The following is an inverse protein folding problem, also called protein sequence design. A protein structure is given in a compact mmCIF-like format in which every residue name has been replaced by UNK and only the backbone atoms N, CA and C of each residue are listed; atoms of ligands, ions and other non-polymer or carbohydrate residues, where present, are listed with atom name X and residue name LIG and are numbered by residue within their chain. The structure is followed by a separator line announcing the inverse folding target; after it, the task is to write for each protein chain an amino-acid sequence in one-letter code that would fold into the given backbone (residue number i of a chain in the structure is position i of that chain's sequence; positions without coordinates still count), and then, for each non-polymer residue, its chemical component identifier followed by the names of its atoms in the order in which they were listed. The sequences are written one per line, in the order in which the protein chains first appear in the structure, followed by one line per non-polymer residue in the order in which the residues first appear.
data_IF_959604425389
#
_entry.id   IF_959604425389
#
_cell.length_a   1.000
_cell.length_b   1.000
_cell.length_c   1.000
_cell.angle_alpha   90.00
_cell.angle_beta   90.00
_cell.angle_gamma   90.00
#
_symmetry.space_group_name_H-M   'P 1'
#
loop_
_entity.id
_entity.type
_entity.pdbx_description
1 polymer ?
#
# COMPACT_ATOMS: atom_id res chain seq x y z
N UNK A 1 -32.98 -6.61 11.01
CA UNK A 1 -34.43 -6.48 10.74
C UNK A 1 -35.82 -5.92 11.51
N UNK A 2 -36.18 -7.12 12.56
CA UNK A 2 -36.74 -6.92 13.52
C UNK A 2 -37.86 -5.87 14.25
N UNK A 3 -36.24 -5.01 13.98
CA UNK A 3 -36.47 -3.72 14.76
C UNK A 3 -36.58 -2.14 14.23
N UNK A 4 -36.82 -2.65 12.71
CA UNK A 4 -36.76 -1.43 11.69
C UNK A 4 -35.59 -0.48 11.31
N UNK A 5 -34.16 -1.09 11.67
CA UNK A 5 -33.12 -0.51 11.40
C UNK A 5 -32.64 -1.07 9.62
N UNK A 6 -32.06 -0.07 9.35
CA UNK A 6 -31.81 -0.59 7.78
C UNK A 6 -30.37 -0.80 8.18
N UNK A 7 -30.33 -2.23 7.39
CA UNK A 7 -28.14 -2.65 8.00
C UNK A 7 -28.21 -2.84 6.30
N UNK A 8 -26.72 -2.01 6.53
CA UNK A 8 -25.70 -1.66 5.16
C UNK A 8 -24.48 -2.50 5.56
N UNK A 9 -23.51 -2.77 4.25
CA UNK A 9 -22.22 -3.52 4.65
C UNK A 9 -21.69 -2.20 5.03
N UNK A 10 -20.70 -2.54 5.27
CA UNK A 10 -19.51 -1.70 6.16
C UNK A 10 -19.02 -0.51 4.51
N UNK A 11 -18.51 -1.22 3.85
CA UNK A 11 -17.99 -0.36 2.58
C UNK A 11 -19.28 0.38 2.16
N UNK A 12 -20.92 0.01 2.04
CA UNK A 12 -21.99 1.06 2.00
C UNK A 12 -21.66 2.32 3.02
N UNK A 13 -21.44 2.10 3.88
CA UNK A 13 -21.42 3.00 4.85
C UNK A 13 -20.22 3.96 4.63
N UNK A 14 -19.24 3.32 4.38
CA UNK A 14 -17.73 4.33 3.66
C UNK A 14 -18.36 4.93 3.03
N UNK A 15 -18.96 4.78 1.83
CA UNK A 15 -18.99 5.31 0.66
C UNK A 15 -20.11 6.22 0.98
N UNK A 16 -21.21 6.17 1.69
CA UNK A 16 -21.82 7.24 2.06
C UNK A 16 -21.66 8.37 2.92
N UNK A 17 -20.53 8.06 3.87
CA UNK A 17 -19.67 8.87 4.49
C UNK A 17 -18.75 9.67 3.55
N UNK A 18 -18.24 9.39 2.52
CA UNK A 18 -17.22 9.65 1.77
C UNK A 18 -17.81 11.02 0.57
N UNK A 19 -19.17 10.72 0.54
CA UNK A 19 -19.71 11.26 -1.07
C UNK A 19 -19.93 12.54 -0.67
N UNK A 20 -19.90 13.04 0.19
CA UNK A 20 -19.88 14.87 0.32
C UNK A 20 -19.02 15.04 0.69
N UNK A 21 -17.28 14.36 0.64
CA UNK A 21 -15.81 14.89 0.63
C UNK A 21 -15.32 14.81 -0.25
N UNK A 22 -13.89 15.79 -0.08
CA UNK A 22 -12.73 15.68 -1.66
C UNK A 22 -11.81 13.92 -1.05
N UNK A 23 -12.50 13.34 -1.79
CA UNK A 23 -11.95 11.40 -1.63
C UNK A 23 -10.48 11.37 -2.01
N UNK A 24 -10.10 10.87 -1.84
CA UNK A 24 -8.28 10.26 -2.04
C UNK A 24 -8.68 8.75 -1.65
N UNK A 25 -8.58 8.01 -2.97
CA UNK A 25 -8.62 6.38 -2.22
C UNK A 25 -7.55 5.63 -3.38
N UNK A 26 -6.75 4.97 -2.23
CA UNK A 26 -5.99 4.18 -3.00
C UNK A 26 -6.21 2.61 -2.62
N UNK A 27 -5.83 2.36 -4.11
CA UNK A 27 -6.51 0.59 -4.52
C UNK A 27 -5.21 0.15 -4.94
N UNK A 28 -5.76 -1.34 -5.12
CA UNK A 28 -4.10 -2.01 -5.53
C UNK A 28 -4.28 -3.54 -4.68
N UNK A 29 -4.02 -4.49 -5.30
CA UNK A 29 -3.38 -5.51 -4.61
C UNK A 29 -2.49 -5.29 -3.58
N UNK A 30 -1.29 -4.46 -3.72
CA UNK A 30 0.05 -4.85 -3.10
C UNK A 30 -0.01 -2.98 -2.60
N UNK A 31 0.59 -2.55 -1.19
CA UNK A 31 0.67 -1.62 -1.28
C UNK A 31 -0.08 -0.53 -0.47
N UNK A 32 -1.73 -0.74 -0.83
CA UNK A 32 -2.99 0.10 -0.41
C UNK A 32 -2.35 0.90 1.11
N UNK A 33 -2.16 0.18 1.89
CA UNK A 33 -2.29 0.06 3.57
C UNK A 33 -1.17 1.13 3.84
N UNK A 34 0.14 0.95 3.44
CA UNK A 34 0.95 1.86 3.32
C UNK A 34 1.18 3.27 2.49
N UNK A 35 0.70 3.34 1.59
CA UNK A 35 0.56 4.63 0.66
C UNK A 35 -0.43 5.32 1.33
N UNK A 36 -2.10 4.63 2.02
CA UNK A 36 -3.13 5.56 2.46
C UNK A 36 -2.33 6.07 3.86
N UNK A 37 -1.78 5.32 4.34
CA UNK A 37 -0.97 5.80 5.67
C UNK A 37 -0.16 6.94 5.51
N UNK A 38 0.30 6.61 4.37
CA UNK A 38 1.47 8.09 4.11
C UNK A 38 0.90 8.84 3.67
N UNK A 39 0.05 9.23 2.94
CA UNK A 39 -0.93 10.16 2.59
C UNK A 39 -1.81 10.74 3.46
N UNK A 40 -2.00 9.87 4.08
CA UNK A 40 -2.81 10.90 5.74
C UNK A 40 -1.66 10.96 6.54
N UNK A 41 -0.40 10.49 6.77
CA UNK A 41 1.02 11.16 7.32
C UNK A 41 1.20 12.53 6.89
N UNK A 42 1.40 12.41 5.45
CA UNK A 42 1.38 13.92 4.43
C UNK A 42 0.10 15.26 5.00
N UNK A 43 -0.83 14.58 4.91
CA UNK A 43 -2.15 15.65 4.95
C UNK A 43 -1.53 16.42 6.33
N UNK A 44 -1.74 15.63 7.64
CA UNK A 44 -1.61 15.73 9.02
C UNK A 44 -0.40 16.77 9.11
N UNK A 45 1.01 16.29 8.74
CA UNK A 45 2.06 17.52 8.88
C UNK A 45 2.03 18.66 7.82
N UNK A 46 1.45 18.69 6.75
CA UNK A 46 0.90 19.03 6.05
C UNK A 46 -0.42 20.67 6.51
N UNK A 47 -0.84 20.21 7.57
CA UNK A 47 -1.85 21.11 8.15
C UNK A 47 -3.12 20.59 7.42
N UNK A 48 -3.33 19.93 6.82
CA UNK A 48 -4.62 20.32 5.86
C UNK A 48 -5.45 19.13 6.74
N UNK A 49 -6.78 19.64 7.26
CA UNK A 49 -7.52 18.85 7.54
C UNK A 49 -8.35 17.67 6.90
N UNK A 50 -8.35 16.45 7.53
CA UNK A 50 -8.69 15.34 6.78
C UNK A 50 -9.60 14.14 7.82
N UNK A 51 -9.77 13.23 7.24
CA UNK A 51 -10.47 11.83 7.96
C UNK A 51 -9.83 10.63 7.11
N UNK A 52 -9.03 10.10 7.93
CA UNK A 52 -8.71 8.62 7.13
C UNK A 52 -9.61 7.42 7.62
N UNK A 53 -9.62 6.59 7.03
CA UNK A 53 -9.72 4.91 7.05
C UNK A 53 -9.03 4.02 6.39
N UNK A 54 -8.09 3.78 6.87
CA UNK A 54 -7.06 2.84 6.74
C UNK A 54 -7.22 1.49 7.14
N UNK A 55 -6.66 0.37 6.40
CA UNK A 55 -6.60 -1.13 6.46
C UNK A 55 -5.39 -1.53 8.01
N UNK A 56 -5.18 -1.01 8.19
CA UNK A 56 -4.06 -1.46 9.57
C UNK A 56 -3.70 0.25 10.52
N UNK A 57 -2.98 -0.27 11.32
CA UNK A 57 -2.80 0.81 12.37
C UNK A 57 -1.61 1.48 11.56
N UNK A 58 -1.48 2.65 11.59
CA UNK A 58 -0.72 3.77 11.01
C UNK A 58 0.01 4.01 12.51
N UNK A 59 1.51 4.44 12.55
CA UNK A 59 2.41 4.48 13.86
C UNK A 59 2.53 5.76 13.98
N UNK A 60 2.16 6.54 13.19
CA UNK A 60 2.67 7.93 12.92
C UNK A 60 1.26 8.25 13.35
N UNK A 61 0.03 7.92 13.06
CA UNK A 61 -1.51 8.06 13.81
C UNK A 61 -1.70 7.78 15.10
N UNK A 62 -1.68 6.24 15.55
CA UNK A 62 -1.37 5.77 16.81
C UNK A 62 -3.24 4.87 16.17
N UNK A 63 -3.61 4.69 15.10
CA UNK A 63 -4.84 4.22 14.57
C UNK A 63 -5.26 3.58 13.31
N UNK A 64 -5.92 2.82 13.20
CA UNK A 64 -6.79 2.85 11.59
C UNK A 64 -7.84 3.63 11.35
N UNK A 65 -7.99 4.56 11.93
CA UNK A 65 -9.19 5.80 12.11
C UNK A 65 -8.62 7.12 12.41
N UNK A 66 -8.66 7.89 11.54
CA UNK A 66 -8.10 9.56 12.59
C UNK A 66 -9.16 10.17 11.80
N UNK A 67 -9.01 11.45 12.60
CA UNK A 67 -10.18 12.77 12.17
C UNK A 67 -9.93 13.58 12.55
N UNK A 68 -9.00 15.24 12.34
CA UNK A 68 -8.83 16.25 12.66
C UNK A 68 -9.37 17.29 12.62
N UNK A 69 -10.95 16.64 11.98
CA UNK A 69 -11.90 18.15 11.71
C UNK A 69 -12.87 18.14 12.76
N UNK A 70 -12.61 19.70 13.56
CA UNK A 70 -13.89 20.05 14.36
C UNK A 70 -14.99 20.77 13.95
N UNK A 71 -15.24 21.00 12.89
CA UNK A 71 -16.75 21.11 12.13
C UNK A 71 -16.69 20.50 10.96
N UNK A 72 -18.09 21.12 10.60
CA UNK A 72 -18.40 20.72 9.13
C UNK A 72 -17.91 20.98 7.94
N UNK A 73 -16.71 21.58 7.84
CA UNK A 73 -16.32 22.47 6.62
C UNK A 73 -16.10 21.25 5.57
N UNK A 74 -15.61 21.46 4.59
CA UNK A 74 -15.09 20.46 3.38
C UNK A 74 -14.51 20.06 3.45
N UNK A 75 -14.63 18.46 3.79
CA UNK A 75 -13.40 17.50 4.65
C UNK A 75 -12.52 16.92 3.05
N UNK A 76 -11.57 16.44 3.97
CA UNK A 76 -10.80 15.40 2.75
C UNK A 76 -10.43 14.05 3.15
N UNK A 77 -11.33 13.11 2.43
CA UNK A 77 -10.97 11.78 3.04
C UNK A 77 -10.13 10.81 2.78
N UNK A 78 -9.45 10.19 3.36
CA UNK A 78 -8.26 9.39 2.49
C UNK A 78 -8.93 7.77 3.21
N UNK A 79 -8.81 7.09 2.53
CA UNK A 79 -9.97 5.70 1.85
C UNK A 79 -9.10 4.55 1.76
N UNK A 80 -8.52 3.56 2.20
CA UNK A 80 -8.10 2.08 1.47
C UNK A 80 -9.21 2.17 0.33
N UNK A 81 -9.11 1.73 -0.57
CA UNK A 81 -9.80 1.07 -1.24
C UNK A 81 -9.75 -0.52 -1.48
N UNK A 82 -10.15 -1.11 -0.76
CA UNK A 82 -10.47 -2.55 -1.02
C UNK A 82 -10.87 -3.23 -2.12
N UNK A 83 -10.67 -3.89 -3.07
CA UNK A 83 -11.05 -4.65 -3.78
C UNK A 83 -11.60 -6.12 -3.04
N UNK A 84 -11.29 -6.35 -2.49
CA UNK A 84 -11.90 -7.34 -2.25
C UNK A 84 -13.31 -7.57 -1.85
N UNK A 85 -14.35 -8.43 -2.40
CA UNK A 85 -15.74 -8.28 -2.64
C UNK A 85 -16.17 -6.98 -2.82
N UNK A 86 -15.52 -6.65 -4.32
CA UNK A 86 -15.86 -5.10 -4.86
C UNK A 86 -16.05 -4.24 -3.99
N UNK A 87 -15.83 -3.91 -2.80
CA UNK A 87 -16.17 -3.00 -1.76
C UNK A 87 -15.72 -1.97 -2.37
N UNK A 88 -14.70 -1.47 -3.20
CA UNK A 88 -13.83 -0.14 -3.91
C UNK A 88 -14.81 0.43 -4.55
N UNK A 89 -15.57 -0.32 -5.21
CA UNK A 89 -16.79 0.24 -6.28
C UNK A 89 -17.94 1.13 -5.00
N UNK A 90 -18.12 0.97 -4.33
CA UNK A 90 -18.69 2.18 -3.35
C UNK A 90 -17.99 3.21 -3.38
N UNK A 91 -17.07 3.53 -3.85
CA UNK A 91 -16.20 4.95 -3.49
C UNK A 91 -16.40 5.45 -4.65
N UNK A 92 -16.52 7.22 -4.45
CA UNK A 92 -16.40 8.25 -5.51
C UNK A 92 -15.10 8.58 -5.56
N UNK A 93 -14.00 8.41 -5.77
CA UNK A 93 -12.85 9.09 -5.55
C UNK A 93 -12.68 10.72 -6.64
N UNK A 94 -12.01 11.84 -6.08
CA UNK A 94 -11.24 12.93 -6.89
C UNK A 94 -9.90 12.62 -6.93
N UNK A 95 -9.27 11.77 -5.95
CA UNK A 95 -7.90 11.45 -6.52
C UNK A 95 -7.54 10.04 -6.06
N UNK A 96 -7.94 9.31 -7.71
CA UNK A 96 -7.47 7.34 -7.01
C UNK A 96 -5.99 7.32 -7.66
N UNK A 97 -5.26 6.58 -6.30
CA UNK A 97 -3.94 5.79 -6.56
C UNK A 97 -4.21 4.59 -6.85
N UNK A 98 -3.71 3.84 -7.76
CA UNK A 98 -3.57 2.56 -8.12
C UNK A 98 -2.50 1.94 -7.93
N UNK A 99 -1.93 0.62 -7.24
CA UNK A 99 -0.73 0.65 -6.80
C UNK A 99 -0.47 -0.69 -7.95
N UNK A 100 -1.33 -1.35 -7.46
CA UNK A 100 -0.81 -3.03 -8.78
C UNK A 100 -2.09 -3.58 -8.98
N UNK A 101 -2.39 -4.47 -9.99
CA UNK A 101 -3.33 -5.13 -10.07
C UNK A 101 -3.12 -6.58 -10.67
N UNK A 102 -2.16 -7.09 -9.65
CA UNK A 102 -1.82 -8.35 -9.47
C UNK A 102 -3.06 -9.58 -8.87
N UNK A 103 -3.34 -10.55 -9.71
CA UNK A 103 -4.54 -11.62 -9.46
C UNK A 103 -4.48 -11.86 -8.55
N UNK A 104 -4.92 -11.32 -7.42
CA UNK A 104 -5.85 -11.89 -6.00
C UNK A 104 -7.05 -12.47 -6.08
N UNK A 105 -7.69 -13.22 -4.90
CA UNK A 105 -9.42 -13.26 -4.82
C UNK A 105 -10.00 -13.79 -5.49
N UNK A 106 -8.84 -14.92 -6.60
CA UNK A 106 -9.66 -15.52 -7.69
C UNK A 106 -10.92 -16.54 -7.38
N UNK A 107 -11.30 -16.97 -6.05
CA UNK A 107 -11.93 -17.46 -5.63
C UNK A 107 -13.38 -16.33 -5.70
N UNK A 108 -13.36 -15.38 -5.61
CA UNK A 108 -14.45 -14.17 -5.35
C UNK A 108 -14.62 -13.74 -7.48
N UNK A 109 -13.50 -13.19 -7.71
CA UNK A 109 -13.64 -13.02 -9.02
C UNK A 109 -13.61 -13.70 -10.48
N UNK A 110 -13.75 -14.92 -10.18
CA UNK A 110 -13.19 -16.26 -11.20
C UNK A 110 -11.59 -16.61 -12.01
N UNK A 111 -11.81 -15.12 -12.65
CA UNK A 111 -10.45 -15.10 -13.36
C UNK A 111 -9.75 -13.68 -13.18
N UNK A 112 -8.68 -13.68 -13.76
CA UNK A 112 -7.72 -12.40 -14.12
C UNK A 112 -8.42 -11.66 -14.59
N UNK A 113 -9.09 -11.71 -15.91
CA UNK A 113 -10.15 -10.32 -16.57
C UNK A 113 -10.84 -9.90 -15.62
N UNK A 114 -11.87 -10.73 -15.11
CA UNK A 114 -12.60 -9.99 -14.49
C UNK A 114 -12.25 -9.13 -13.13
N UNK A 115 -10.85 -10.01 -12.69
CA UNK A 115 -10.54 -9.51 -11.54
C UNK A 115 -9.91 -7.67 -12.24
N UNK A 116 -8.93 -8.07 -13.10
CA UNK A 116 -8.73 -6.15 -14.11
C UNK A 116 -9.92 -5.62 -14.52
N UNK A 117 -11.14 -6.08 -14.35
CA UNK A 117 -12.30 -5.14 -14.86
C UNK A 117 -12.88 -4.55 -13.69
N UNK A 118 -12.74 -5.43 -12.96
CA UNK A 118 -13.23 -4.53 -11.73
C UNK A 118 -12.04 -3.14 -10.95
N UNK A 119 -10.91 -3.38 -11.36
CA UNK A 119 -10.06 -1.95 -11.42
C UNK A 119 -10.31 -1.15 -12.15
N UNK A 120 -11.07 -1.15 -13.54
CA UNK A 120 -11.17 -0.06 -14.65
C UNK A 120 -12.84 0.34 -14.39
N UNK A 121 -13.52 -0.93 -13.91
CA UNK A 121 -14.89 0.15 -12.94
C UNK A 121 -14.52 0.94 -11.68
N UNK A 122 -13.79 0.39 -11.18
CA UNK A 122 -13.21 1.72 -9.86
C UNK A 122 -12.88 2.93 -10.77
N UNK A 123 -11.87 2.64 -11.50
CA UNK A 123 -11.09 4.02 -12.26
C UNK A 123 -12.42 4.56 -12.93
N UNK A 124 -13.47 3.92 -13.47
CA UNK A 124 -14.50 4.82 -14.27
C UNK A 124 -15.59 5.55 -13.43
N UNK A 125 -15.22 5.25 -12.13
CA UNK A 125 -15.98 5.91 -10.35
C UNK A 125 -15.03 7.09 -10.30
N UNK A 126 -14.05 7.58 -11.05
CA UNK A 126 -13.04 8.79 -10.25
C UNK A 126 -14.29 9.94 -10.73
N UNK A 127 -14.64 10.76 -10.18
CA UNK A 127 -15.30 12.25 -9.88
C UNK A 127 -14.84 12.58 -11.64
N UNK A 128 -15.63 13.81 -12.20
CA UNK A 128 -14.96 14.81 -13.17
C UNK A 128 -14.29 15.67 -12.51
N UNK A 129 -13.05 15.73 -13.23
CA UNK A 129 -11.95 16.60 -13.16
C UNK A 129 -11.39 16.00 -12.33
N UNK A 130 -11.43 14.72 -11.11
CA UNK A 130 -10.45 14.07 -11.01
C UNK A 130 -9.48 14.12 -11.41
N UNK A 131 -8.57 13.15 -10.33
CA UNK A 131 -6.94 12.84 -11.09
C UNK A 131 -6.81 10.89 -10.59
N UNK A 132 -6.17 10.48 -11.62
CA UNK A 132 -5.71 9.06 -11.58
C UNK A 132 -4.31 9.11 -11.26
N UNK A 133 -4.09 8.65 -10.33
CA UNK A 133 -2.45 8.22 -10.55
C UNK A 133 -1.85 6.57 -10.53
N UNK A 134 -1.62 6.28 -11.61
CA UNK A 134 -1.51 5.37 -11.71
C UNK A 134 0.04 4.75 -11.61
N UNK A 135 0.43 3.52 -11.07
CA UNK A 135 1.60 2.83 -11.04
C UNK A 135 2.00 2.88 -12.38
N UNK A 136 3.13 3.00 -13.51
CA UNK A 136 3.85 2.85 -14.51
C UNK A 136 3.80 1.36 -15.04
N UNK A 137 3.11 1.04 -16.22
CA UNK A 137 3.14 0.08 -17.12
C UNK A 137 1.78 -1.18 -16.63
N UNK A 138 0.99 -0.40 -15.91
CA UNK A 138 -0.58 -0.66 -15.07
C UNK A 138 -1.09 0.00 -16.90
N UNK A 139 -2.06 -1.15 -17.04
CA UNK A 139 -3.56 -0.41 -17.80
C UNK A 139 -4.76 -0.05 -17.27
N UNK A 140 -5.16 0.57 -18.15
CA UNK A 140 -6.58 1.66 -18.17
C UNK A 140 -7.04 1.61 -19.20
N UNK A 141 -8.82 1.89 -18.58
CA UNK A 141 -9.89 2.02 -19.90
C UNK A 141 -9.46 2.98 -20.52
N UNK A 142 -10.19 3.51 -21.65
CA UNK A 142 -10.28 4.91 -21.93
C UNK A 142 -11.40 5.45 -21.23
N UNK A 143 -10.76 7.13 -20.73
CA UNK A 143 -11.33 7.53 -19.60
C UNK A 143 -11.78 8.95 -20.52
N UNK A 144 -12.67 9.75 -20.13
CA UNK A 144 -12.91 11.20 -20.34
C UNK A 144 -12.77 11.82 -19.28
N UNK A 145 -12.77 13.43 -18.94
CA UNK A 145 -12.46 14.38 -17.69
C UNK A 145 -12.09 14.26 -16.89
N UNK A 146 -11.10 13.14 -16.83
CA UNK A 146 -10.49 12.85 -15.59
C UNK A 146 -8.72 13.35 -16.16
N UNK A 147 -8.00 13.76 -15.11
CA UNK A 147 -6.22 13.06 -15.75
C UNK A 147 -5.44 12.03 -15.27
N UNK A 148 -4.91 11.48 -16.27
CA UNK A 148 -4.14 10.47 -15.44
C UNK A 148 -2.65 10.79 -15.81
N UNK A 149 -1.73 10.68 -14.42
CA UNK A 149 -0.31 10.66 -13.87
C UNK A 149 0.19 9.39 -14.16
N UNK A 150 1.18 9.13 -14.33
CA UNK A 150 1.94 7.37 -14.13
C UNK A 150 2.93 7.60 -12.59
N UNK A 151 3.22 7.01 -12.04
CA UNK A 151 4.18 6.93 -11.00
C UNK A 151 5.25 5.90 -11.26
N UNK A 152 6.55 5.61 -10.92
CA UNK A 152 6.80 4.51 -10.01
C UNK A 152 8.28 5.00 -10.26
N UNK A 153 9.57 3.84 -10.35
CA UNK A 153 10.65 4.15 -10.35
C UNK A 153 11.36 4.46 -11.79
N UNK A 154 12.65 5.06 -11.73
CA UNK A 154 13.24 5.49 -13.33
C UNK A 154 11.97 5.52 -14.42
N UNK A 155 10.68 5.86 -13.93
CA UNK A 155 9.46 5.49 -15.12
C UNK A 155 8.02 6.26 -14.60
N UNK A 156 7.53 6.68 -15.38
CA UNK A 156 6.36 7.49 -15.28
C UNK A 156 6.59 9.15 -15.23
N UNK A 157 5.22 9.99 -15.10
CA UNK A 157 5.19 11.48 -14.92
C UNK A 157 5.80 11.68 -13.65
N UNK A 158 5.65 10.76 -12.75
CA UNK A 158 6.53 11.36 -11.60
C UNK A 158 7.41 10.07 -11.04
N UNK A 159 8.48 10.44 -10.86
CA UNK A 159 9.62 8.90 -10.81
C UNK A 159 10.42 9.60 -9.17
N UNK A 160 11.00 8.22 -9.07
CA UNK A 160 12.07 8.01 -7.91
C UNK A 160 13.23 7.57 -8.83
N UNK A 161 14.52 7.98 -8.75
CA UNK A 161 15.40 7.77 -9.31
C UNK A 161 16.53 7.79 -8.22
N UNK A 162 17.98 7.52 -9.12
CA UNK A 162 19.13 7.49 -7.87
C UNK A 162 18.66 7.01 -6.62
N UNK A 163 18.15 5.80 -6.46
CA UNK A 163 17.75 4.85 -5.48
C UNK A 163 19.07 4.57 -4.90
N UNK A 164 19.46 4.66 -3.60
CA UNK A 164 20.80 4.61 -2.81
C UNK A 164 20.33 4.37 -1.23
N UNK A 165 21.34 3.57 -0.74
CA UNK A 165 21.28 3.61 0.48
C UNK A 165 22.27 4.70 1.21
N UNK A 166 22.15 5.53 2.29
CA UNK A 166 22.89 6.42 2.76
C UNK A 166 23.17 6.78 4.60
N UNK A 167 23.76 6.14 4.94
CA UNK A 167 23.79 6.21 6.41
C UNK A 167 22.54 4.99 7.35
N UNK A 168 22.05 4.16 6.55
CA UNK A 168 21.25 3.73 6.55
C UNK A 168 19.80 4.04 6.20
N UNK A 169 19.70 4.95 5.72
CA UNK A 169 18.32 5.62 5.15
C UNK A 169 18.10 5.17 3.52
N UNK A 170 17.00 4.58 2.73
CA UNK A 170 16.61 4.55 1.68
C UNK A 170 16.96 5.97 1.06
N UNK A 171 17.13 6.72 0.07
CA UNK A 171 17.87 8.07 -0.62
C UNK A 171 17.30 7.47 -1.66
N UNK A 172 16.56 8.25 -1.86
CA UNK A 172 15.99 8.62 -4.00
C UNK A 172 15.94 10.63 -4.19
N UNK A 173 16.11 10.38 -5.46
CA UNK A 173 15.58 11.27 -6.25
C UNK A 173 14.18 11.83 -7.00
N UNK A 174 13.70 12.40 -6.75
CA UNK A 174 12.30 12.98 -7.05
C UNK A 174 12.48 13.77 -7.85
N UNK A 175 12.41 13.15 -9.53
CA UNK A 175 11.99 14.08 -10.55
C UNK A 175 10.44 13.89 -11.69
N UNK A 176 10.00 14.96 -12.06
CA UNK A 176 9.15 15.39 -12.66
C UNK A 176 9.66 16.10 -13.77
N UNK A 177 8.60 16.11 -14.98
CA UNK A 177 9.07 17.10 -15.92
C UNK A 177 9.13 18.59 -15.65
N UNK A 178 9.27 19.15 -14.45
CA UNK A 178 9.52 20.71 -14.34
C UNK A 178 10.06 20.64 -13.10
N UNK A 179 10.58 19.35 -12.42
CA UNK A 179 11.53 19.52 -11.09
C UNK A 179 12.09 18.52 -10.62
N UNK A 180 13.36 18.63 -10.20
CA UNK A 180 13.76 17.58 -10.13
C UNK A 180 14.64 18.09 -8.34
N UNK A 181 13.96 17.34 -7.25
CA UNK A 181 14.52 16.93 -5.90
C UNK A 181 15.66 15.75 -5.59
N UNK A 182 16.34 16.23 -4.65
CA UNK A 182 17.68 15.51 -4.61
C UNK A 182 17.64 15.14 -3.58
N UNK A 183 18.03 13.68 -2.70
CA UNK A 183 17.97 13.08 -1.26
C UNK A 183 17.31 13.36 -0.63
N UNK A 184 15.68 13.09 -1.27
CA UNK A 184 14.54 12.41 -0.27
C UNK A 184 15.10 11.14 0.94
N UNK A 185 15.10 11.32 2.13
CA UNK A 185 15.12 10.12 2.95
C UNK A 185 13.84 9.73 3.19
N UNK A 186 13.67 8.26 2.64
CA UNK A 186 12.38 7.42 3.58
C UNK A 186 12.35 6.81 4.66
N UNK A 187 11.50 7.36 6.05
CA UNK A 187 11.35 6.99 7.13
C UNK A 187 11.39 5.29 7.42
N UNK A 188 10.89 4.77 6.69
CA UNK A 188 10.59 3.18 6.45
C UNK A 188 11.75 2.91 5.37
N UNK A 189 12.09 1.62 5.61
CA UNK A 189 12.90 1.22 4.41
C UNK A 189 12.28 0.20 3.05
N UNK A 190 12.81 -0.24 1.91
CA UNK A 190 12.32 -0.53 1.05
C UNK A 190 12.13 -0.04 0.12
N UNK A 191 12.57 -0.78 -1.34
CA UNK A 191 12.28 -0.24 -2.90
C UNK A 191 10.41 0.05 -3.23
N UNK A 192 9.61 -0.62 -2.70
CA UNK A 192 8.47 -0.92 -2.92
C UNK A 192 7.49 0.59 -2.03
N UNK A 193 8.37 0.71 -0.97
CA UNK A 193 8.15 1.95 -0.51
C UNK A 193 8.28 3.10 -0.54
N UNK A 194 9.60 3.03 -1.34
CA UNK A 194 9.86 4.15 -2.65
C UNK A 194 9.12 4.71 -3.48
N UNK A 195 8.65 3.46 -3.94
CA UNK A 195 7.56 3.69 -5.29
C UNK A 195 5.81 3.98 -4.55
N UNK A 196 5.82 3.55 -3.57
CA UNK A 196 4.35 4.65 -2.60
C UNK A 196 4.90 5.82 -2.66
N UNK A 197 5.97 5.92 -2.09
CA UNK A 197 6.30 7.29 -1.64
C UNK A 197 6.03 8.16 -2.71
N UNK A 198 6.32 7.76 -3.81
CA UNK A 198 5.96 8.46 -5.02
C UNK A 198 4.88 9.26 -5.19
N UNK A 199 3.78 7.84 -5.03
CA UNK A 199 2.22 8.18 -5.31
C UNK A 199 2.02 9.27 -4.03
N UNK A 200 2.39 8.75 -2.67
CA UNK A 200 2.05 9.94 -1.87
C UNK A 200 2.58 11.52 -2.17
N UNK A 201 3.38 11.46 -2.63
CA UNK A 201 4.05 12.98 -3.06
C UNK A 201 3.27 13.32 -3.78
N UNK A 202 2.97 12.89 -5.00
CA UNK A 202 2.40 13.31 -6.34
C UNK A 202 0.93 13.53 -5.35
N UNK A 203 0.17 12.75 -4.39
CA UNK A 203 -0.92 13.15 -3.95
C UNK A 203 -0.90 14.83 -2.79
N UNK A 204 0.75 14.43 -2.77
CA UNK A 204 0.53 16.10 -1.80
C UNK A 204 0.72 17.47 -2.61
N UNK A 205 1.90 17.24 -3.63
CA UNK A 205 1.55 17.88 -4.27
C UNK A 205 0.31 18.35 -5.06
N UNK A 206 -0.83 18.09 -5.45
CA UNK A 206 -2.13 18.18 -5.70
C UNK A 206 -2.86 18.72 -4.54
N UNK A 207 -2.39 18.63 -3.11
CA UNK A 207 -3.10 19.21 -2.27
C UNK A 207 -2.48 20.49 -1.84
N UNK A 208 -1.55 20.89 -2.53
CA UNK A 208 -0.65 22.27 -2.21
C UNK A 208 -0.11 22.14 -1.51
N UNK A 209 0.54 20.78 -1.11
CA UNK A 209 1.97 20.86 -0.39
C UNK A 209 3.56 21.08 -1.23
N UNK A 210 4.19 22.07 -0.64
CA UNK A 210 5.53 22.26 -1.30
C UNK A 210 6.47 21.08 -0.77
N UNK A 211 7.59 21.13 -1.52
CA UNK A 211 8.65 20.20 -1.34
C UNK A 211 9.63 20.11 0.17
N UNK A 212 9.43 21.24 0.58
CA UNK A 212 10.39 21.24 1.78
C UNK A 212 9.21 20.24 2.92
N UNK A 213 8.03 20.81 3.11
CA UNK A 213 6.80 19.79 3.73
C UNK A 213 6.62 18.04 3.27
N UNK A 214 7.03 18.28 1.90
CA UNK A 214 6.84 16.86 2.02
C UNK A 214 8.12 15.66 1.77
N UNK A 215 9.53 16.21 1.80
CA UNK A 215 10.22 15.60 2.56
C UNK A 215 10.53 15.83 3.98
N UNK A 216 10.07 16.11 5.40
CA UNK A 216 9.79 16.60 6.32
C UNK A 216 8.69 15.36 6.80
N UNK A 217 7.80 15.10 6.18
CA UNK A 217 6.26 14.10 6.05
C UNK A 217 7.27 13.23 5.61
N UNK A 218 7.95 12.14 4.31
CA UNK A 218 8.67 11.59 4.32
C UNK A 218 9.86 10.57 5.39
N UNK A 219 10.52 11.71 5.69
CA UNK A 219 11.47 11.09 6.62
C UNK A 219 11.05 11.39 8.33
N UNK A 220 10.01 11.67 8.56
CA UNK A 220 9.16 11.19 9.18
C UNK A 220 8.39 10.30 9.82
N UNK A 221 7.72 9.45 8.60
CA UNK A 221 7.03 8.86 8.60
C UNK A 221 7.60 7.63 8.94
N UNK A 222 7.00 6.84 9.87
CA UNK A 222 7.25 5.43 11.02
C UNK A 222 6.66 4.31 10.49
N UNK A 223 5.82 4.46 9.35
CA UNK A 223 5.23 2.94 8.61
C UNK A 223 3.85 2.91 9.46
N UNK A 224 3.49 1.37 9.27
CA UNK A 224 2.22 0.82 9.34
C UNK A 224 2.72 -0.60 10.37
N UNK A 225 2.11 -0.76 11.19
CA UNK A 225 2.14 -2.07 12.36
C UNK A 225 2.16 -3.09 11.41
N UNK A 226 3.39 -3.71 12.19
CA UNK A 226 3.69 -5.32 10.99
C UNK A 226 3.41 -5.00 9.06
N UNK A 227 4.12 -4.25 9.17
CA UNK A 227 4.57 -3.73 7.87
C UNK A 227 6.25 -3.06 7.86
N UNK A 228 7.24 -3.78 7.48
CA UNK A 228 8.78 -3.25 7.85
C UNK A 228 8.96 -2.56 9.29
N UNK A 229 8.15 -3.46 10.40
CA UNK A 229 8.20 -2.83 11.57
C UNK A 229 9.56 -2.89 12.22
N UNK A 230 10.47 -2.10 12.25
CA UNK A 230 11.94 -2.85 13.57
C UNK A 230 11.20 -2.53 15.06
N UNK A 231 10.94 -3.86 15.35
CA UNK A 231 10.56 -4.57 16.93
C UNK A 231 12.02 -4.38 17.84
N UNK A 232 12.76 -4.75 17.09
CA UNK A 232 14.46 -4.18 18.01
C UNK A 232 15.13 -3.71 16.46
N UNK A 233 16.01 -2.54 17.34
CA UNK A 233 17.10 -2.48 16.44
C UNK A 233 18.46 -1.75 17.35
N UNK A 234 19.17 -2.73 17.48
CA UNK A 234 20.27 -2.49 18.09
C UNK A 234 21.30 -2.24 17.33
N UNK A 235 22.81 -1.86 17.75
CA UNK A 235 24.40 -2.54 16.82
C UNK A 235 24.23 -3.85 17.29
N UNK A 236 23.28 -4.58 18.22
CA UNK A 236 23.98 -6.32 17.84
C UNK A 236 22.92 -7.17 17.41
N UNK A 237 21.37 -6.76 17.43
CA UNK A 237 20.38 -7.01 16.81
C UNK A 237 19.83 -6.78 16.11
N UNK A 238 18.93 -6.76 15.36
CA UNK A 238 17.66 -6.27 14.01
C UNK A 238 16.47 -7.49 14.13
N UNK A 239 15.51 -7.17 14.75
CA UNK A 239 13.93 -7.82 14.05
C UNK A 239 13.01 -7.08 13.80
N UNK A 240 12.89 -7.68 12.58
CA UNK A 240 11.57 -6.34 11.40
C UNK A 240 10.60 -7.68 11.56
N UNK A 241 9.17 -7.06 11.82
CA UNK A 241 8.03 -8.17 11.63
C UNK A 241 7.56 -7.25 10.19
N UNK A 242 6.91 -8.04 9.37
CA UNK A 242 6.38 -7.95 8.46
C UNK A 242 5.23 -8.33 7.99
N UNK A 243 4.32 -8.20 7.07
CA UNK A 243 2.69 -9.15 6.98
C UNK A 243 2.83 -9.30 5.90
N UNK A 244 4.13 -9.71 4.76
CA UNK A 244 4.09 -10.33 3.70
C UNK A 244 3.82 -11.67 3.51
N UNK A 245 2.54 -11.89 3.07
CA UNK A 245 2.23 -13.91 3.17
C UNK A 245 1.71 -13.85 1.29
N UNK A 246 2.19 -12.96 0.66
CA UNK A 246 2.22 -13.02 -1.02
C UNK A 246 4.03 -13.40 -1.44
N UNK A 247 4.25 -13.99 -2.19
CA UNK A 247 5.62 -14.37 -3.43
C UNK A 247 6.36 -12.95 -3.54
N UNK A 248 5.66 -12.19 -4.21
CA UNK A 248 6.31 -11.14 -4.39
C UNK A 248 6.73 -9.83 -3.03
N UNK A 249 5.64 -10.02 -2.17
CA UNK A 249 5.76 -9.07 -1.40
C UNK A 249 6.90 -9.79 -0.21
N UNK A 250 7.14 -10.95 -0.42
CA UNK A 250 8.15 -11.82 0.42
C UNK A 250 9.31 -11.32 -0.02
N UNK A 251 9.83 -11.50 -1.37
CA UNK A 251 11.15 -11.45 -2.11
C UNK A 251 10.91 -10.00 -2.25
N UNK A 252 10.54 -8.75 -2.59
CA UNK A 252 10.32 -7.64 -2.05
C UNK A 252 10.84 -6.76 -0.53
N UNK A 253 10.66 -7.20 0.42
CA UNK A 253 10.65 -7.34 1.87
C UNK A 253 12.09 -7.66 2.20
N UNK A 254 12.38 -9.49 1.89
CA UNK A 254 13.49 -10.09 1.89
C UNK A 254 14.92 -8.97 1.17
N UNK A 255 14.72 -8.62 0.01
CA UNK A 255 15.47 -7.85 -0.81
C UNK A 255 16.25 -6.70 0.09
N UNK A 256 14.96 -5.86 0.75
CA UNK A 256 15.19 -5.14 0.95
C UNK A 256 15.32 -4.61 2.34
N UNK A 257 15.96 -5.79 3.29
CA UNK A 257 16.70 -6.02 4.62
C UNK A 257 18.01 -6.62 4.06
N UNK A 258 17.98 -7.55 2.57
CA UNK A 258 19.54 -7.36 2.46
C UNK A 258 20.16 -6.16 2.20
N UNK A 259 19.51 -5.22 0.91
CA UNK A 259 20.30 -3.85 0.85
C UNK A 259 20.59 -3.03 2.05
N UNK A 260 19.36 -3.23 3.06
CA UNK A 260 20.05 -2.69 4.46
C UNK A 260 21.19 -3.19 5.22
N UNK A 261 21.20 -4.62 4.82
CA UNK A 261 22.16 -4.97 5.64
C UNK A 261 22.78 -6.20 5.04
N UNK A 262 24.03 -5.51 3.96
CA UNK A 262 24.86 -6.47 3.03
C UNK A 262 25.47 -7.32 3.68
N UNK A 263 26.36 -7.21 4.88
CA UNK A 263 26.95 -7.96 5.17
C UNK A 263 26.81 -8.85 6.44
N UNK A 264 25.65 -8.71 6.73
CA UNK A 264 24.69 -9.56 8.20
C UNK A 264 24.25 -10.93 7.42
N UNK A 265 24.48 -11.90 7.99
CA UNK A 265 23.11 -13.39 8.21
C UNK A 265 21.77 -12.81 8.44
N UNK A 266 21.04 -13.28 7.39
CA UNK A 266 19.57 -13.02 7.32
C UNK A 266 18.88 -14.24 8.19
N UNK A 267 18.39 -14.04 9.03
CA UNK A 267 16.94 -15.77 9.49
C UNK A 267 16.16 -14.93 9.25
N UNK A 268 15.20 -15.30 8.40
CA UNK A 268 13.47 -15.48 8.18
C UNK A 268 12.62 -16.43 9.10
N UNK A 269 11.95 -15.90 9.75
CA UNK A 269 10.85 -16.58 10.35
C UNK A 269 9.17 -16.62 9.46
N UNK A 270 8.72 -17.47 9.07
CA UNK A 270 7.76 -17.52 7.52
C UNK A 270 6.71 -18.45 8.35
N UNK A 271 5.65 -17.74 8.57
CA UNK A 271 4.39 -18.37 8.81
C UNK A 271 3.40 -18.77 7.55
N UNK A 272 3.14 -19.25 6.67
CA UNK A 272 2.41 -19.85 4.99
C UNK A 272 0.79 -19.41 6.07
N UNK A 273 0.20 -18.33 4.88
CA UNK A 273 -0.99 -18.11 5.46
C UNK A 273 -2.02 -18.63 4.34
N UNK A 274 -3.11 -19.69 5.03
CA UNK A 274 -4.25 -20.31 4.02
C UNK A 274 -3.48 -21.48 3.09
N UNK A 275 -4.23 -22.87 3.45
CA UNK A 275 -3.29 -24.05 2.24
C UNK A 275 -3.78 -23.90 0.94
N UNK A 276 -5.09 -23.31 0.27
CA UNK A 276 -4.98 -23.09 -0.68
C UNK A 276 -3.74 -21.94 -1.18
N UNK A 277 -3.53 -21.15 -0.78
CA UNK A 277 -2.61 -19.77 -1.12
C UNK A 277 -1.32 -20.36 -1.15
N UNK A 278 -0.37 -21.25 -0.06
CA UNK A 278 0.32 -22.48 0.00
C UNK A 278 0.48 -22.98 -1.09
N UNK A 279 -0.84 -23.94 -1.66
CA UNK A 279 -0.50 -24.89 -2.64
C UNK A 279 -0.18 -23.94 -3.51
N UNK A 280 -1.02 -23.09 -4.31
CA UNK A 280 -0.59 -22.03 -5.34
C UNK A 280 0.01 -21.48 -5.67
N UNK A 281 0.85 -20.93 -4.57
CA UNK A 281 2.15 -20.43 -4.60
C UNK A 281 3.49 -20.82 -4.04
N UNK A 282 3.52 -22.41 -3.70
CA UNK A 282 4.52 -22.74 -3.33
C UNK A 282 5.47 -22.26 -3.68
N UNK A 283 5.70 -22.76 -5.35
CA UNK A 283 6.50 -22.44 -6.29
C UNK A 283 7.94 -20.97 -5.88
N UNK A 284 6.86 -19.70 -6.30
CA UNK A 284 7.05 -18.91 -5.59
C UNK A 284 7.63 -18.31 -4.34
N UNK A 285 6.93 -19.06 -3.17
CA UNK A 285 7.62 -18.87 -1.44
C UNK A 285 8.87 -19.59 -1.34
N UNK A 286 8.64 -20.91 -2.26
CA UNK A 286 10.07 -21.35 -1.76
C UNK A 286 11.34 -20.49 -2.90
N UNK A 287 10.84 -19.91 -4.08
CA UNK A 287 12.38 -18.69 -4.69
C UNK A 287 11.84 -17.96 -3.82
N UNK A 288 11.48 -16.74 -3.00
CA UNK A 288 11.77 -15.76 -2.48
C UNK A 288 12.18 -16.36 -1.04
N UNK A 289 12.17 -17.51 -0.34
CA UNK A 289 12.63 -17.66 0.96
C UNK A 289 13.69 -18.21 1.10
N UNK A 290 14.18 -18.70 -0.58
CA UNK A 290 15.87 -19.22 -0.38
C UNK A 290 16.57 -18.08 -1.04
N UNK A 291 16.38 -16.60 -0.76
CA UNK A 291 16.86 -15.51 -0.69
C UNK A 291 17.63 -15.42 0.53
N UNK A 292 17.06 -16.15 1.77
CA UNK A 292 17.92 -16.21 3.21
C UNK A 292 18.77 -16.97 3.16
N UNK A 293 19.50 -16.74 4.50
CA UNK A 293 20.82 -17.28 4.93
C UNK A 293 20.29 -18.52 6.05
N UNK A 294 18.93 -18.06 6.42
CA UNK A 294 18.60 -19.26 7.14
C UNK A 294 16.61 -19.14 7.05
N UNK A 295 15.86 -20.45 6.66
CA UNK A 295 14.59 -20.08 6.49
C UNK A 295 14.15 -20.80 7.67
N UNK A 296 13.11 -20.50 8.67
CA UNK A 296 12.44 -20.96 9.72
C UNK A 296 10.80 -21.48 9.44
N UNK A 297 10.54 -22.48 9.08
CA UNK A 297 8.92 -22.29 8.23
C UNK A 297 8.31 -23.06 9.88
N UNK A 298 7.50 -22.17 9.86
CA UNK A 298 5.87 -22.57 10.75
C UNK A 298 4.77 -23.11 10.15
N UNK A 299 4.34 -23.96 10.42
CA UNK A 299 2.84 -24.75 10.58
C UNK A 299 2.00 -23.89 9.21
N UNK A 300 1.39 -24.12 8.74
CA UNK A 300 0.05 -23.19 7.86
C UNK A 300 -0.94 -22.78 8.91
N UNK A 301 -1.13 -21.29 8.61
CA UNK A 301 -2.09 -20.98 9.31
C UNK A 301 -3.81 -21.24 8.60
N UNK A 302 -4.53 -21.59 9.53
CA UNK A 302 -5.70 -22.21 8.35
C UNK A 302 -6.24 -21.07 8.13
N UNK A 303 -6.37 -19.98 8.80
CA UNK A 303 -7.42 -18.69 9.09
C UNK A 303 -8.94 -19.60 9.36
N UNK A 304 -9.87 -19.52 8.43
CA UNK A 304 -11.21 -20.28 8.08
C UNK A 304 -11.07 -21.84 7.04
N UNK A 305 -9.79 -22.19 6.20
CA UNK A 305 -9.74 -23.05 5.73
C UNK A 305 -9.52 -24.86 6.55
N UNK A 306 -10.01 -25.81 6.11
CA UNK A 306 -10.05 -26.78 6.29
C UNK A 306 -8.86 -27.13 5.36
N UNK A 307 -7.64 -28.04 6.35
CA UNK A 307 -6.56 -28.82 5.81
C UNK A 307 -6.57 -29.43 4.73
N UNK A 308 -5.98 -29.26 3.50
CA UNK A 308 -6.08 -29.89 2.60
C UNK A 308 -4.89 -31.20 2.45
N UNK A 309 -5.21 -31.91 2.39
CA UNK A 309 -4.04 -33.59 1.97
C UNK A 309 -3.23 -33.19 1.27
N UNK A 310 -1.52 -33.04 1.79
CA UNK A 310 -0.51 -33.67 1.06
C UNK A 310 0.18 -31.63 1.32
N UNK A 311 -0.82 -31.27 1.56
CA UNK A 311 -0.12 -29.41 1.56
C UNK A 311 0.09 -28.72 3.11
N UNK A 312 1.58 -28.80 3.38
CA UNK A 312 2.28 -28.31 4.54
C UNK A 312 3.36 -27.23 4.18
N UNK A 313 3.40 -27.00 5.23
CA UNK A 313 5.00 -25.85 4.95
C UNK A 313 6.42 -26.92 4.66
N UNK A 314 5.79 -28.21 5.00
CA UNK A 314 6.72 -28.99 4.30
C UNK A 314 7.40 -28.88 2.68
N UNK A 315 6.43 -28.47 2.11
CA UNK A 315 6.47 -28.28 0.43
C UNK A 315 7.56 -27.11 0.24
N UNK A 316 7.92 -25.77 1.11
CA UNK A 316 8.73 -24.96 0.68
C UNK A 316 9.74 -25.12 1.03
#
# INVERSE_FOLDING_TARGET
KSNGFTMLKRSKVLGLITENSFNISVAGTHGKTTTSSLVSHILNEGKIPFAAFLGGISANLGSNYYNTNTDNSQTVTVTEADEFDRSFLTLSPNVAVVTSMDPDHLDIYGDKDAFKASFFDFINKIEPNGLLLLRHGLDYPAVNQISVKTYGINQGDYQAINLRIEDGWFVFDFKTDNALWTGLKMGIPGIHNIENAVAAIAVGLKMGLNEQQLRQSLESFIGVKRRFEFIIRTPKQVYIDDYAHHPSELEAFIKSVKMLYPNQQIAGIFQPHLFTRTRDFAEGFSKSLSLLDTAILLDIYPARELPIPGVNSEML
#
